data_IF_412453724061
#
_entry.id   IF_412453724061
#
_cell.length_a   1.000
_cell.length_b   1.000
_cell.length_c   1.000
_cell.angle_alpha   90.00
_cell.angle_beta   90.00
_cell.angle_gamma   90.00
#
_symmetry.space_group_name_H-M   'P 1'
#
loop_
_entity.id
_entity.type
_entity.pdbx_description
1 polymer ?
#
# COMPACT_ATOMS: atom_id res chain seq x y z
N UNK A 1 11.78 -16.25 -17.61
CA UNK A 1 11.42 -15.34 -16.29
C UNK A 1 10.48 -15.33 -16.37
N UNK A 2 9.77 -15.39 -14.84
CA UNK A 2 8.48 -15.19 -14.45
C UNK A 2 7.91 -14.18 -14.09
N UNK A 3 6.80 -13.99 -14.00
CA UNK A 3 6.34 -12.59 -13.78
C UNK A 3 5.28 -12.89 -12.64
N UNK A 4 5.58 -11.76 -11.49
CA UNK A 4 5.27 -11.65 -10.75
C UNK A 4 3.82 -10.53 -10.30
N UNK A 5 2.83 -10.62 -10.59
CA UNK A 5 1.41 -9.48 -10.34
C UNK A 5 1.60 -9.59 -8.76
N UNK A 6 1.96 -8.08 -8.14
CA UNK A 6 1.36 -7.91 -7.00
C UNK A 6 -0.10 -7.29 -7.01
N UNK A 7 -1.14 -7.49 -6.56
CA UNK A 7 -2.21 -6.79 -6.30
C UNK A 7 -2.66 -6.37 -4.70
N UNK A 8 -2.80 -5.30 -4.99
CA UNK A 8 -2.95 -4.67 -3.83
C UNK A 8 -4.43 -4.16 -3.47
N UNK A 9 -5.02 -4.69 -2.45
CA UNK A 9 -6.23 -4.61 -1.82
C UNK A 9 -6.65 -4.11 -0.93
N UNK A 10 -7.33 -2.89 -0.80
CA UNK A 10 -8.25 -1.76 -0.14
C UNK A 10 -8.43 -2.44 1.63
N UNK A 11 -8.01 -1.98 2.62
CA UNK A 11 -8.57 -2.33 4.25
C UNK A 11 -9.14 -1.02 4.46
N UNK A 12 -9.76 -1.09 5.67
CA UNK A 12 -9.94 0.17 6.33
C UNK A 12 -9.22 0.93 6.87
N UNK A 13 -9.52 2.51 6.79
CA UNK A 13 -9.08 3.52 7.33
C UNK A 13 -9.41 3.92 9.03
N UNK A 14 -8.51 4.21 9.94
CA UNK A 14 -8.84 4.28 10.60
C UNK A 14 -8.23 5.72 11.39
N UNK A 15 -9.39 6.64 11.81
CA UNK A 15 -8.49 8.02 12.37
C UNK A 15 -7.79 7.97 13.87
N UNK A 16 -6.62 7.81 14.09
CA UNK A 16 -6.23 8.10 15.23
C UNK A 16 -5.56 8.78 15.65
N UNK A 17 -4.69 9.19 16.68
CA UNK A 17 -4.06 10.29 16.83
C UNK A 17 -3.92 11.81 15.70
N UNK A 18 -3.84 12.93 16.78
CA UNK A 18 -3.58 14.12 15.84
C UNK A 18 -2.51 13.83 15.08
N UNK A 19 -1.45 12.77 15.29
CA UNK A 19 -0.27 13.14 14.51
C UNK A 19 0.20 12.07 13.12
N UNK A 20 -1.24 11.74 13.32
CA UNK A 20 -1.03 9.81 12.30
C UNK A 20 -2.36 9.44 11.65
N UNK A 21 -2.80 9.20 10.54
CA UNK A 21 -3.93 7.73 10.57
C UNK A 21 -3.14 6.98 9.64
N UNK A 22 -3.83 5.45 10.70
CA UNK A 22 -3.49 4.20 10.09
C UNK A 22 -4.09 3.99 8.58
N UNK A 23 -3.74 3.47 8.01
CA UNK A 23 -4.01 2.55 6.91
C UNK A 23 -3.87 1.23 6.64
N UNK A 24 -4.72 0.49 6.71
CA UNK A 24 -5.07 -1.24 7.14
C UNK A 24 -5.32 -1.54 5.81
N UNK A 25 -3.90 -2.27 5.15
CA UNK A 25 -3.84 -2.57 3.36
C UNK A 25 -3.82 -4.79 3.57
N UNK A 26 -3.77 -5.16 2.43
CA UNK A 26 -3.78 -6.00 2.14
C UNK A 26 -2.95 -5.86 0.69
N UNK A 27 -1.95 -6.90 0.59
CA UNK A 27 -1.20 -7.40 -0.65
C UNK A 27 -1.70 -8.95 -1.16
N UNK A 28 -1.28 -9.31 -2.27
CA UNK A 28 -1.93 -10.16 -3.01
C UNK A 28 -1.82 -10.45 -3.79
N UNK A 29 -1.05 -11.77 -4.76
CA UNK A 29 -0.42 -12.15 -5.52
C UNK A 29 -0.10 -13.35 -5.80
N UNK A 30 0.35 -14.02 -7.23
CA UNK A 30 -0.13 -15.03 -7.56
C UNK A 30 1.08 -16.10 -7.28
N UNK A 31 1.86 -17.00 -6.94
CA UNK A 31 2.30 -17.95 -5.97
C UNK A 31 3.58 -18.29 -7.08
N UNK A 32 4.68 -18.14 -7.16
CA UNK A 32 5.44 -18.84 -7.77
C UNK A 32 5.78 -19.86 -7.77
N UNK A 33 5.92 -21.03 -8.73
CA UNK A 33 5.61 -21.72 -8.73
C UNK A 33 7.26 -22.35 -9.24
N UNK A 34 8.23 -22.09 -8.58
CA UNK A 34 10.11 -22.73 -8.69
C UNK A 34 9.74 -23.85 -6.94
N UNK A 35 10.33 -24.92 -7.48
CA UNK A 35 10.20 -26.15 -6.31
C UNK A 35 11.11 -25.47 -4.84
N UNK A 36 12.24 -24.50 -5.22
CA UNK A 36 13.08 -24.09 -4.26
C UNK A 36 12.29 -22.86 -3.81
N UNK A 37 10.96 -22.82 -3.66
CA UNK A 37 10.85 -20.88 -3.03
C UNK A 37 10.79 -21.41 -1.43
N UNK A 38 11.34 -20.04 -1.04
CA UNK A 38 11.39 -20.14 0.12
C UNK A 38 10.09 -18.46 1.07
N UNK A 39 10.55 -17.46 0.76
CA UNK A 39 9.61 -16.67 0.92
C UNK A 39 9.33 -15.43 -0.65
N UNK A 40 8.30 -14.06 0.11
CA UNK A 40 8.30 -13.28 -0.42
C UNK A 40 8.60 -12.37 0.53
N UNK A 41 8.72 -11.26 -0.34
CA UNK A 41 9.55 -9.86 0.66
C UNK A 41 8.84 -8.62 -0.10
N UNK A 42 8.13 -7.81 1.01
CA UNK A 42 7.08 -6.68 0.65
C UNK A 42 7.63 -5.38 0.84
N UNK A 43 8.10 -4.91 -0.23
CA UNK A 43 9.03 -3.12 -0.13
C UNK A 43 7.83 -2.25 0.06
N UNK A 44 8.14 -1.00 0.54
CA UNK A 44 7.36 0.58 0.28
C UNK A 44 8.77 1.14 -0.56
N UNK A 45 8.00 1.95 -1.31
CA UNK A 45 9.45 2.38 -2.59
C UNK A 45 8.85 3.96 -2.86
N UNK A 46 7.99 4.17 -2.35
CA UNK A 46 7.32 5.73 -3.00
C UNK A 46 8.42 6.97 -1.82
N UNK A 47 9.40 6.06 -0.89
CA UNK A 47 10.27 7.14 -0.42
C UNK A 47 11.65 5.95 -0.65
N UNK A 48 12.31 5.98 1.06
CA UNK A 48 13.18 5.45 0.83
C UNK A 48 12.83 3.85 1.18
N UNK A 49 13.87 2.72 0.03
CA UNK A 49 12.71 1.64 0.26
C UNK A 49 13.05 0.95 1.36
N UNK A 50 11.65 0.81 2.18
CA UNK A 50 11.73 -0.32 3.20
C UNK A 50 11.00 -1.12 2.92
N UNK A 51 11.88 -2.47 3.69
CA UNK A 51 11.07 -3.97 4.19
C UNK A 51 9.52 -3.32 4.89
N UNK A 52 8.56 -3.99 4.43
CA UNK A 52 7.43 -3.89 5.00
C UNK A 52 6.89 -5.24 5.37
N UNK A 53 7.63 -6.80 5.64
CA UNK A 53 7.43 -8.01 5.87
C UNK A 53 7.51 -9.24 4.99
N UNK A 54 7.98 -10.07 5.48
CA UNK A 54 8.37 -11.36 4.70
C UNK A 54 7.47 -12.49 4.87
N UNK A 55 6.89 -13.23 4.09
CA UNK A 55 5.81 -13.73 3.81
C UNK A 55 6.44 -15.36 3.08
N UNK A 56 6.12 -16.03 4.27
CA UNK A 56 6.43 -17.85 3.88
C UNK A 56 5.86 -18.40 2.58
N UNK A 57 6.70 -18.62 1.75
CA UNK A 57 5.75 -19.38 0.59
C UNK A 57 5.09 -20.81 1.02
N UNK A 58 3.59 -21.11 0.27
CA UNK A 58 3.09 -20.55 -0.45
C UNK A 58 2.16 -19.37 -0.10
N UNK A 59 2.40 -18.96 0.79
CA UNK A 59 0.74 -17.70 1.33
C UNK A 59 1.28 -16.74 0.15
N UNK A 60 0.10 -16.04 -0.22
CA UNK A 60 -0.36 -15.41 -1.41
C UNK A 60 -0.58 -14.31 -1.31
N UNK A 61 -0.78 -13.84 0.37
CA UNK A 61 -1.65 -12.46 0.77
C UNK A 61 -0.95 -12.03 1.96
N UNK A 62 -0.50 -10.66 2.49
CA UNK A 62 -0.24 -10.29 3.51
C UNK A 62 -1.02 -9.10 3.50
N UNK A 63 -1.25 -9.20 5.79
CA UNK A 63 -2.45 -7.87 6.07
C UNK A 63 -1.20 -6.59 6.22
N UNK A 64 -1.11 -5.55 6.39
CA UNK A 64 0.25 -4.67 6.62
C UNK A 64 -0.60 -3.61 6.73
N UNK A 65 -0.36 -2.69 7.47
CA UNK A 65 -0.57 -1.01 8.26
C UNK A 65 0.71 -0.57 7.70
N UNK A 66 0.02 0.92 7.21
CA UNK A 66 1.19 2.14 7.00
C UNK A 66 0.48 3.89 7.82
N UNK A 67 1.48 4.06 8.47
CA UNK A 67 0.51 5.43 9.36
C UNK A 67 1.19 6.36 7.75
N UNK A 68 0.49 7.41 8.05
CA UNK A 68 0.51 8.58 7.12
C UNK A 68 0.03 9.65 7.89
N UNK A 69 0.47 10.63 7.19
CA UNK A 69 0.27 11.77 7.92
C UNK A 69 -1.69 12.37 7.61
N UNK A 70 -2.24 12.48 9.04
CA UNK A 70 -3.48 12.96 9.15
C UNK A 70 -3.99 14.13 8.02
N UNK A 71 -4.43 14.45 7.81
CA UNK A 71 -5.36 14.86 7.20
C UNK A 71 -4.47 15.50 5.44
N UNK A 72 -4.07 14.28 5.04
CA UNK A 72 -2.98 14.63 4.05
C UNK A 72 -3.64 13.68 2.59
N UNK A 73 -2.92 13.87 1.45
CA UNK A 73 -3.72 12.89 0.44
C UNK A 73 -1.58 12.34 0.03
N UNK A 74 -2.21 11.29 -1.06
CA UNK A 74 -0.78 10.55 -1.37
C UNK A 74 -0.97 9.62 -2.36
N UNK A 75 0.65 8.58 -2.28
CA UNK A 75 0.09 7.65 -3.38
C UNK A 75 1.27 6.55 -2.78
N UNK A 76 1.21 5.27 -1.90
CA UNK A 76 2.04 4.89 -1.48
C UNK A 76 2.68 3.52 -2.84
N UNK A 77 3.34 3.15 -3.12
CA UNK A 77 3.91 2.32 -4.09
C UNK A 77 4.59 1.12 -3.50
N UNK A 78 4.54 -0.27 -3.32
CA UNK A 78 5.17 -1.37 -3.60
C UNK A 78 4.99 -2.26 -4.65
N UNK A 79 6.37 -2.78 -4.28
CA UNK A 79 6.81 -4.20 -4.79
C UNK A 79 7.23 -4.93 -4.27
N UNK A 80 7.35 -6.28 -4.82
CA UNK A 80 7.04 -8.27 -4.03
C UNK A 80 8.61 -8.35 -4.54
N UNK A 81 9.58 -9.24 -4.35
CA UNK A 81 9.89 -10.38 -4.66
C UNK A 81 10.50 -11.68 -4.26
N UNK A 82 10.66 -12.63 -4.31
CA UNK A 82 10.48 -14.15 -4.37
C UNK A 82 12.16 -13.98 -3.82
N UNK A 83 12.22 -15.24 -2.92
CA UNK A 83 13.39 -15.54 -2.53
C UNK A 83 13.46 -17.09 -2.55
N UNK A 84 14.49 -17.72 -3.02
CA UNK A 84 14.65 -19.05 -2.80
C UNK A 84 15.23 -20.19 -1.79
N UNK A 85 15.42 -20.82 -1.23
CA UNK A 85 15.97 -21.99 -0.67
C UNK A 85 17.66 -21.40 0.07
N UNK A 86 18.12 -21.11 -1.46
CA UNK A 86 19.80 -20.59 -0.94
C UNK A 86 19.87 -19.13 -1.13
N UNK A 87 18.68 -18.17 -0.94
CA UNK A 87 18.74 -16.71 -0.48
C UNK A 87 19.35 -16.02 -1.48
N UNK A 88 18.94 -16.61 -2.47
CA UNK A 88 18.92 -15.67 -4.01
C UNK A 88 17.38 -14.91 -4.05
N UNK A 89 17.39 -13.78 -4.12
CA UNK A 89 16.37 -12.43 -4.44
C UNK A 89 16.01 -12.22 -5.74
N UNK A 90 14.98 -12.65 -6.17
CA UNK A 90 14.40 -11.67 -7.88
C UNK A 90 14.92 -10.25 -7.80
N UNK A 91 14.29 -10.13 -9.06
CA UNK A 91 14.39 -8.68 -9.16
C UNK A 91 12.48 -8.18 -8.90
N UNK A 92 12.72 -7.05 -8.70
CA UNK A 92 10.68 -6.40 -8.15
C UNK A 92 9.91 -7.27 -9.13
N UNK A 93 8.93 -6.67 -8.50
CA UNK A 93 7.88 -7.42 -9.11
C UNK A 93 7.18 -6.26 -9.93
N UNK A 94 6.28 -5.68 -10.48
CA UNK A 94 5.48 -5.08 -11.28
C UNK A 94 5.07 -3.90 -10.32
N UNK A 95 5.17 -2.78 -9.59
CA UNK A 95 4.54 -2.25 -8.81
C UNK A 95 3.29 -2.07 -8.77
N UNK A 96 2.53 -2.18 -7.61
CA UNK A 96 1.19 -1.51 -6.95
C UNK A 96 1.21 -0.48 -6.57
N UNK A 97 0.34 0.31 -6.62
CA UNK A 97 -0.12 1.74 -6.12
C UNK A 97 -1.21 1.71 -5.17
N UNK A 98 -0.96 2.56 -4.21
CA UNK A 98 -2.28 3.05 -3.33
C UNK A 98 -2.71 4.61 -3.39
N UNK A 99 -3.52 5.09 -3.36
CA UNK A 99 -3.90 6.34 -3.72
C UNK A 99 -5.07 6.64 -2.60
N UNK A 100 -4.26 7.60 -1.53
CA UNK A 100 -5.31 8.02 -0.47
C UNK A 100 -5.62 9.15 -0.26
N UNK A 101 -6.59 9.83 -0.22
CA UNK A 101 -7.07 11.18 0.89
C UNK A 101 -8.05 11.30 2.04
N UNK A 102 -7.30 11.98 2.88
CA UNK A 102 -7.61 11.90 4.22
C UNK A 102 -7.88 13.68 4.13
N UNK A 103 -8.10 14.01 3.57
CA UNK A 103 -8.88 15.84 3.58
C UNK A 103 -9.77 15.65 4.45
N UNK A 104 -9.84 16.36 5.64
CA UNK A 104 -11.13 16.65 6.21
C UNK A 104 -11.53 17.93 6.64
N UNK A 105 -10.70 18.60 5.69
CA UNK A 105 -10.64 20.35 6.02
C UNK A 105 -11.99 20.90 4.93
N UNK A 106 -13.17 21.09 6.00
CA UNK A 106 -14.22 21.70 5.18
C UNK A 106 -13.72 22.95 4.76
N UNK A 107 -14.30 23.38 3.16
CA UNK A 107 -14.47 24.47 2.55
C UNK A 107 -14.56 25.72 3.57
N UNK A 108 -14.42 26.61 3.25
CA UNK A 108 -14.57 28.29 4.07
C UNK A 108 -16.42 28.58 3.30
N UNK A 109 -17.07 28.45 4.50
CA UNK A 109 -18.38 28.97 3.78
C UNK A 109 -18.83 29.82 2.48
N UNK A 110 -19.46 29.78 1.90
CA UNK A 110 -19.45 30.63 0.73
C UNK A 110 -20.15 32.49 1.57
N UNK A 111 -19.76 33.27 0.52
CA UNK A 111 -19.65 34.51 0.96
C UNK A 111 -20.83 35.17 -0.20
N UNK A 112 -21.41 36.50 0.40
CA UNK A 112 -22.33 37.05 -0.22
C UNK A 112 -23.70 36.58 -0.99
N UNK A 113 -24.14 35.60 -0.36
CA UNK A 113 -25.12 35.13 -0.85
C UNK A 113 -26.24 36.40 -1.00
N UNK A 114 -27.25 36.41 -2.08
CA UNK A 114 -28.56 37.34 -2.16
C UNK A 114 -29.66 36.32 -3.03
N UNK A 115 -30.76 36.65 -2.56
CA UNK A 115 -31.59 35.90 -2.93
C UNK A 115 -32.39 37.38 -3.84
N UNK A 116 -32.63 37.13 -4.75
CA UNK A 116 -33.22 38.01 -5.90
C UNK A 116 -34.69 37.65 -6.22
N UNK A 117 -35.50 38.24 -6.82
CA UNK A 117 -36.76 37.76 -7.32
C UNK A 117 -36.67 37.66 -8.76
N UNK A 118 -37.05 36.37 -8.97
CA UNK A 118 -37.05 35.39 -10.60
C UNK A 118 -37.67 36.60 -11.53
#
# INVERSE_FOLDING_TARGET
MRWMTLVLVVGLIFCGSAFGATLNLKAAWTANTEPDMKEYRLYRTDGTRTLIGTITHPNTSYNFSVTVTDNSSGTLIFVLTAVDTNNNESLDSVPASYSYNLDKISPVSPKNLSVQNQ
#
